data_IF_153416463437
#
_entry.id   IF_153416463437
#
_cell.length_a   1.000
_cell.length_b   1.000
_cell.length_c   1.000
_cell.angle_alpha   90.00
_cell.angle_beta   90.00
_cell.angle_gamma   90.00
#
_symmetry.space_group_name_H-M   'P 1'
#
loop_
_entity.id
_entity.type
_entity.pdbx_description
1 polymer ?
#
# COMPACT_ATOMS: atom_id res chain seq x y z
N UNK A 1 -3.02 -7.65 -22.74
CA UNK A 1 -1.46 -6.86 -22.59
C UNK A 1 -1.83 -6.31 -21.21
N UNK A 2 -0.46 -6.41 -20.53
CA UNK A 2 -0.42 -5.54 -19.21
C UNK A 2 -0.14 -3.80 -19.57
N UNK A 3 -0.51 -2.72 -18.62
CA UNK A 3 -0.26 -1.44 -19.18
C UNK A 3 1.32 -0.70 -18.46
N UNK A 4 0.84 0.31 -19.01
CA UNK A 4 2.75 1.07 -18.17
C UNK A 4 2.16 0.87 -16.95
N UNK A 5 1.42 0.94 -16.29
CA UNK A 5 0.90 0.76 -14.41
C UNK A 5 1.85 -0.20 -13.89
N UNK A 6 0.94 -1.75 -14.74
CA UNK A 6 1.29 -2.81 -13.97
C UNK A 6 3.09 -3.12 -14.67
N UNK A 7 3.61 -2.58 -15.70
CA UNK A 7 4.95 -2.52 -16.47
C UNK A 7 6.28 -1.67 -15.17
N UNK A 8 5.69 -0.54 -15.12
CA UNK A 8 6.46 0.11 -14.14
C UNK A 8 6.04 -0.55 -12.37
N UNK A 9 5.24 -1.25 -11.99
CA UNK A 9 5.04 -1.53 -10.90
C UNK A 9 6.18 -3.26 -10.63
N UNK A 10 6.05 -3.68 -11.91
CA UNK A 10 6.88 -4.68 -12.12
C UNK A 10 8.61 -4.66 -11.96
N UNK A 11 8.53 -3.51 -12.65
CA UNK A 11 10.03 -3.11 -12.19
C UNK A 11 10.37 -2.71 -11.24
N UNK A 12 9.48 -1.93 -10.62
CA UNK A 12 10.10 -0.89 -9.25
C UNK A 12 10.16 -2.45 -8.38
N UNK A 13 9.11 -3.89 -8.31
CA UNK A 13 9.31 -4.71 -7.43
C UNK A 13 9.77 -5.97 -7.54
N UNK A 14 10.60 -5.84 -8.71
CA UNK A 14 11.21 -7.16 -9.49
C UNK A 14 12.15 -7.74 -8.64
N UNK A 15 13.17 -6.93 -8.12
CA UNK A 15 14.30 -7.81 -7.40
C UNK A 15 13.37 -7.91 -5.67
N UNK A 16 12.58 -7.63 -5.04
CA UNK A 16 11.94 -8.09 -4.38
C UNK A 16 11.15 -9.11 -3.92
N UNK A 17 10.15 -9.40 -5.46
CA UNK A 17 9.92 -10.76 -6.10
C UNK A 17 10.57 -12.08 -6.06
N UNK A 18 11.90 -12.16 -6.50
CA UNK A 18 13.26 -12.80 -6.84
C UNK A 18 13.60 -13.10 -5.06
N UNK A 19 13.81 -12.23 -4.27
CA UNK A 19 13.75 -12.32 -2.81
C UNK A 19 13.16 -13.16 -2.57
N UNK A 20 11.55 -13.03 -2.33
CA UNK A 20 10.78 -13.97 -1.81
C UNK A 20 10.63 -15.14 -2.19
N UNK A 21 10.80 -15.40 -3.84
CA UNK A 21 10.85 -16.39 -3.98
C UNK A 21 11.88 -17.76 -3.25
N UNK A 22 13.61 -17.18 -3.28
CA UNK A 22 14.65 -17.37 -2.83
C UNK A 22 13.99 -17.76 -1.35
N UNK A 23 13.50 -16.64 -0.77
CA UNK A 23 13.08 -17.05 0.94
C UNK A 23 12.73 -18.65 1.26
N UNK A 24 11.49 -18.67 0.10
CA UNK A 24 10.30 -19.38 0.28
C UNK A 24 11.12 -21.06 -0.13
N UNK A 25 12.19 -21.10 -1.05
CA UNK A 25 12.85 -22.19 -1.25
C UNK A 25 13.85 -22.78 -0.03
N UNK A 26 14.51 -21.37 0.29
CA UNK A 26 15.18 -21.44 1.50
C UNK A 26 15.01 -21.58 2.85
N UNK A 27 13.97 -21.17 3.15
CA UNK A 27 12.84 -20.82 4.76
C UNK A 27 11.71 -21.97 4.96
N UNK A 28 11.39 -21.76 3.85
CA UNK A 28 9.68 -22.15 3.73
C UNK A 28 8.90 -21.16 3.47
N UNK A 29 8.15 -21.38 3.21
CA UNK A 29 6.25 -19.70 2.67
C UNK A 29 6.40 -19.24 3.91
N UNK A 30 5.39 -20.18 5.45
CA UNK A 30 5.27 -19.77 6.15
C UNK A 30 6.33 -18.46 7.16
N UNK A 31 7.71 -18.99 7.19
CA UNK A 31 8.83 -18.54 7.88
C UNK A 31 9.44 -17.14 7.05
N UNK A 32 9.79 -17.35 5.54
CA UNK A 32 9.89 -16.29 4.70
C UNK A 32 8.65 -15.01 4.42
N UNK A 33 6.89 -15.63 4.58
CA UNK A 33 6.33 -14.70 4.54
C UNK A 33 6.24 -13.66 5.95
N UNK A 34 6.69 -14.23 7.04
CA UNK A 34 7.33 -13.73 8.82
C UNK A 34 8.24 -12.31 8.35
N UNK A 35 9.38 -13.01 7.95
CA UNK A 35 10.38 -11.74 7.63
C UNK A 35 10.00 -10.58 6.46
N UNK A 36 9.10 -11.22 5.65
CA UNK A 36 9.25 -10.16 4.18
C UNK A 36 8.12 -9.24 4.53
N UNK A 37 6.75 -9.81 6.05
CA UNK A 37 6.23 -8.20 6.22
C UNK A 37 6.71 -7.76 7.32
N UNK A 38 7.91 -8.41 8.14
CA UNK A 38 8.54 -7.22 8.88
C UNK A 38 9.36 -6.58 7.90
N UNK A 39 10.14 -6.97 6.93
CA UNK A 39 10.17 -6.08 5.86
C UNK A 39 9.57 -4.92 5.00
N UNK A 40 8.43 -4.93 4.95
CA UNK A 40 7.50 -4.27 4.76
C UNK A 40 7.18 -3.20 5.60
N UNK A 41 6.85 -3.58 6.87
CA UNK A 41 6.81 -2.45 7.86
C UNK A 41 7.59 -2.17 7.90
N UNK A 42 9.08 -2.07 7.71
CA UNK A 42 9.86 -1.34 8.12
C UNK A 42 10.44 -0.51 7.18
N UNK A 43 10.33 -0.90 6.11
CA UNK A 43 10.09 0.39 4.24
C UNK A 43 8.47 1.08 4.70
N UNK A 44 7.74 0.58 4.75
CA UNK A 44 6.29 1.55 4.77
C UNK A 44 6.66 2.62 6.10
N UNK A 45 7.40 1.95 7.19
CA UNK A 45 7.14 3.39 8.43
C UNK A 45 8.28 4.10 7.95
N UNK A 46 9.54 3.84 7.62
CA UNK A 46 10.40 4.85 6.93
C UNK A 46 10.30 5.16 6.08
N UNK A 47 9.81 4.89 4.53
CA UNK A 47 9.39 5.59 3.65
C UNK A 47 8.14 6.40 3.19
N UNK A 48 7.25 5.72 3.33
CA UNK A 48 5.41 6.18 3.08
C UNK A 48 5.23 7.75 3.86
N UNK A 49 5.50 7.69 4.60
CA UNK A 49 5.70 8.53 6.11
C UNK A 49 6.62 9.83 5.92
N UNK A 50 7.94 9.68 5.03
CA UNK A 50 8.89 10.66 4.63
C UNK A 50 8.96 11.77 4.21
N UNK A 51 7.84 11.66 3.16
CA UNK A 51 7.63 12.91 2.59
C UNK A 51 6.99 14.19 3.42
N UNK A 52 6.38 13.77 4.58
CA UNK A 52 5.60 14.90 5.50
C UNK A 52 5.93 15.13 6.62
N UNK A 53 7.57 14.40 6.84
CA UNK A 53 8.19 14.07 8.49
C UNK A 53 8.31 16.05 8.64
N UNK A 54 8.36 16.52 7.24
CA UNK A 54 9.69 17.81 7.32
C UNK A 54 8.53 18.70 7.42
N UNK A 55 7.11 18.35 7.12
CA UNK A 55 6.31 19.71 7.49
C UNK A 55 5.50 19.62 8.65
N UNK A 56 4.99 20.70 9.16
CA UNK A 56 4.45 20.97 10.29
C UNK A 56 3.03 20.22 10.09
N UNK A 57 2.73 19.81 11.37
CA UNK A 57 2.23 18.31 12.05
C UNK A 57 0.46 19.04 10.81
N UNK A 58 0.04 19.92 11.35
CA UNK A 58 -1.06 20.49 10.73
C UNK A 58 -1.55 20.51 9.14
N UNK A 59 -0.13 20.47 8.63
CA UNK A 59 -0.35 20.57 7.43
C UNK A 59 -0.52 19.21 6.13
N UNK A 60 0.14 18.09 7.13
CA UNK A 60 0.62 16.70 6.85
C UNK A 60 -0.66 15.88 6.03
N UNK A 61 -1.59 15.88 6.61
CA UNK A 61 -3.31 15.62 6.26
C UNK A 61 -3.15 16.34 5.13
N UNK A 62 -3.11 17.59 4.91
CA UNK A 62 -3.77 18.04 3.66
C UNK A 62 -3.50 17.38 2.42
N UNK A 63 -1.77 17.82 2.61
CA UNK A 63 -0.63 17.36 1.91
C UNK A 63 -0.71 16.10 1.74
N UNK A 64 -1.32 14.50 2.47
CA UNK A 64 -1.29 13.45 2.47
C UNK A 64 -2.34 13.41 1.23
N UNK A 65 -4.14 13.65 1.57
CA UNK A 65 -4.83 14.13 0.46
C UNK A 65 -5.01 14.74 -0.80
N UNK A 66 -3.96 15.76 -0.90
CA UNK A 66 -3.68 16.27 -2.55
C UNK A 66 -2.62 15.40 -2.63
N UNK A 67 -1.89 14.73 -2.75
CA UNK A 67 -0.96 13.63 -3.09
C UNK A 67 -1.58 12.62 -3.49
N UNK A 68 -2.66 11.84 -2.52
CA UNK A 68 -3.53 10.82 -3.19
C UNK A 68 -4.50 11.23 -4.43
N UNK A 69 -5.03 12.12 -4.32
CA UNK A 69 -5.91 13.07 -5.52
C UNK A 69 -4.65 12.70 -6.46
N UNK A 70 -3.73 13.38 -6.45
CA UNK A 70 -2.53 13.31 -7.75
C UNK A 70 -2.35 12.02 -8.42
N UNK A 71 -2.02 11.15 -7.79
CA UNK A 71 -1.84 9.66 -7.40
C UNK A 71 -2.92 8.83 -8.42
N UNK A 72 -4.59 8.96 -7.91
CA UNK A 72 -5.70 8.61 -8.74
C UNK A 72 -6.03 9.28 -9.57
N UNK A 73 -5.60 10.41 -10.28
CA UNK A 73 -5.51 10.89 -11.52
C UNK A 73 -4.35 10.77 -12.09
N UNK A 74 -3.03 9.73 -12.28
CA UNK A 74 -2.02 9.31 -13.02
C UNK A 74 -1.91 8.02 -12.71
N UNK A 75 -2.88 7.44 -12.08
CA UNK A 75 -2.69 5.68 -11.91
C UNK A 75 -4.08 5.13 -12.14
N UNK A 76 -5.12 5.79 -12.77
CA UNK A 76 -6.22 5.47 -13.05
C UNK A 76 -6.68 4.13 -12.35
N UNK A 77 -6.11 3.61 -11.35
CA UNK A 77 -6.44 2.22 -10.91
C UNK A 77 -7.15 2.19 -9.37
N UNK A 78 -7.68 3.30 -8.90
CA UNK A 78 -8.66 3.87 -7.69
C UNK A 78 -9.16 5.26 -8.03
N UNK A 79 -10.24 5.89 -7.42
CA UNK A 79 -11.02 6.82 -7.14
C UNK A 79 -11.30 7.16 -5.68
N UNK A 80 -11.34 8.67 -5.51
CA UNK A 80 -11.54 9.39 -4.73
C UNK A 80 -13.18 9.12 -4.26
N UNK A 81 -13.35 8.35 -3.60
CA UNK A 81 -15.16 8.51 -3.01
C UNK A 81 -15.51 9.37 -2.42
N UNK A 82 -15.26 9.79 -1.21
CA UNK A 82 -15.45 10.67 -0.07
C UNK A 82 -14.07 11.35 0.31
N UNK A 83 -14.25 12.55 0.62
CA UNK A 83 -13.33 13.77 1.44
C UNK A 83 -14.01 14.64 2.34
N UNK A 84 -13.72 15.04 3.12
CA UNK A 84 -13.59 16.21 3.73
C UNK A 84 -12.57 16.54 4.83
N UNK A 85 -12.76 17.39 5.33
CA UNK A 85 -11.66 17.98 6.77
C UNK A 85 -10.72 16.37 7.44
N UNK A 86 -11.40 15.80 7.72
CA UNK A 86 -10.88 14.64 9.07
C UNK A 86 -11.07 13.63 8.58
N UNK A 87 -11.29 13.26 7.10
CA UNK A 87 -10.99 12.32 6.08
C UNK A 87 -11.13 12.26 4.49
N UNK A 88 -10.26 11.16 4.13
CA UNK A 88 -10.47 10.63 2.54
C UNK A 88 -10.84 9.03 2.66
N UNK A 89 -11.78 8.40 1.49
CA UNK A 89 -11.79 6.94 1.10
C UNK A 89 -11.82 7.45 -0.38
N UNK A 90 -11.10 5.91 -0.42
CA UNK A 90 -11.13 5.34 -1.74
C UNK A 90 -11.46 4.53 -2.44
N UNK A 91 -11.74 3.74 -3.57
CA UNK A 91 -11.71 2.80 -3.76
C UNK A 91 -10.67 2.41 -4.82
N UNK A 92 -10.05 1.31 -4.63
CA UNK A 92 -8.98 1.00 -5.71
C UNK A 92 -10.16 -0.94 -6.88
N UNK A 93 -9.99 -0.32 -7.83
CA UNK A 93 -10.78 -1.12 -8.51
C UNK A 93 -9.77 -2.20 -9.13
N UNK A 94 -8.51 -1.88 -8.95
CA UNK A 94 -7.12 -3.12 -9.57
C UNK A 94 -6.45 -2.66 -9.00
N UNK A 95 -5.16 -3.63 -7.97
CA UNK A 95 -4.51 -3.66 -7.77
C UNK A 95 -2.86 -4.07 -8.32
N UNK A 96 -1.78 -3.06 -9.19
CA UNK A 96 -0.87 -3.82 -9.96
C UNK A 96 -0.20 -4.17 -8.58
N UNK A 97 0.31 -4.03 -7.77
CA UNK A 97 1.44 -4.78 -7.23
C UNK A 97 0.53 -6.52 -6.88
N UNK A 98 -0.73 -6.25 -6.61
CA UNK A 98 -1.33 -8.15 -6.43
C UNK A 98 -1.09 -8.67 -7.65
N UNK A 99 -1.51 -8.13 -8.69
CA UNK A 99 -1.17 -8.77 -10.24
C UNK A 99 0.05 -8.98 -10.55
N UNK A 100 1.00 -8.35 -9.83
CA UNK A 100 2.46 -8.83 -10.51
C UNK A 100 2.65 -9.96 -9.49
N UNK A 101 2.65 -9.58 -8.27
CA UNK A 101 2.56 -11.19 -7.24
C UNK A 101 2.40 -12.59 -7.65
N UNK A 102 1.17 -12.01 -8.15
CA UNK A 102 0.27 -13.14 -8.89
C UNK A 102 0.75 -13.85 -10.18
N UNK A 103 1.26 -12.79 -10.83
CA UNK A 103 2.26 -13.54 -12.14
C UNK A 103 3.29 -14.32 -11.86
N UNK A 104 4.12 -13.95 -11.01
CA UNK A 104 4.97 -14.89 -10.68
C UNK A 104 4.52 -15.76 -9.55
N UNK A 105 3.69 -16.33 -9.11
CA UNK A 105 3.12 -17.14 -8.38
C UNK A 105 3.05 -17.21 -6.50
N UNK A 106 3.39 -16.23 -6.19
CA UNK A 106 3.37 -15.53 -4.95
C UNK A 106 2.16 -14.56 -4.33
N UNK A 107 1.10 -14.66 -4.83
CA UNK A 107 0.35 -13.62 -4.26
C UNK A 107 0.23 -13.11 -3.24
N UNK A 108 -0.12 -13.80 -1.86
CA UNK A 108 0.64 -13.24 -0.95
C UNK A 108 1.52 -12.68 0.07
N UNK A 109 2.22 -12.29 -0.82
CA UNK A 109 3.16 -11.46 -0.57
C UNK A 109 2.65 -9.70 -0.40
N UNK A 110 1.44 -9.88 -1.33
CA UNK A 110 1.01 -8.72 -1.41
C UNK A 110 -0.56 -8.31 -0.39
N UNK A 111 -0.46 -9.06 0.54
CA UNK A 111 -1.03 -9.76 1.86
C UNK A 111 -0.52 -8.81 2.55
N UNK A 112 1.03 -8.75 3.07
CA UNK A 112 1.90 -8.56 3.89
C UNK A 112 2.64 -7.13 3.31
N UNK A 113 2.04 -6.93 1.97
CA UNK A 113 2.73 -4.98 2.01
C UNK A 113 1.39 -4.51 2.09
N UNK A 114 -0.13 -4.82 2.17
CA UNK A 114 -0.88 -4.28 2.23
C UNK A 114 -1.35 -4.41 3.87
N UNK A 115 -0.85 -4.92 4.63
CA UNK A 115 -0.96 -5.02 6.41
C UNK A 115 -0.05 -4.02 6.96
N UNK A 116 0.90 -3.24 6.34
CA UNK A 116 2.16 -2.30 6.38
C UNK A 116 1.17 -1.02 6.50
N UNK A 117 0.30 -0.98 5.75
CA UNK A 117 -0.51 0.34 5.57
C UNK A 117 -0.84 0.76 6.97
N UNK A 118 -1.36 -0.40 7.56
CA UNK A 118 -1.91 -0.16 8.97
C UNK A 118 -1.12 0.98 10.38
N UNK A 119 0.38 0.42 10.06
CA UNK A 119 1.19 1.00 10.68
C UNK A 119 2.22 2.69 9.96
N UNK A 120 2.10 2.38 8.98
CA UNK A 120 2.91 3.41 7.88
C UNK A 120 2.62 5.02 8.52
N UNK A 121 1.54 5.36 8.40
CA UNK A 121 0.16 6.22 8.63
C UNK A 121 0.13 7.04 10.01
N UNK A 122 0.51 6.25 10.74
CA UNK A 122 0.47 7.20 12.11
C UNK A 122 1.94 8.00 12.45
N UNK A 123 3.18 7.71 11.56
CA UNK A 123 4.27 8.54 11.66
C UNK A 123 4.15 9.94 10.90
N UNK A 124 2.66 9.96 9.46
CA UNK A 124 2.20 11.18 9.06
C UNK A 124 1.57 12.04 10.34
N UNK A 125 0.45 11.25 10.75
CA UNK A 125 -0.29 12.18 11.72
C UNK A 125 -0.39 11.08 13.27
N UNK A 126 -0.08 11.20 14.45
CA UNK A 126 -0.64 9.96 15.20
C UNK A 126 -2.30 9.79 15.44
N UNK A 127 -3.18 10.75 15.56
CA UNK A 127 -4.53 10.30 15.12
C UNK A 127 -4.67 9.86 13.23
N UNK A 128 -4.51 9.76 13.03
CA UNK A 128 -4.70 9.40 11.26
C UNK A 128 -4.34 7.73 11.13
N UNK A 129 -5.35 7.53 11.13
CA UNK A 129 -5.90 5.82 11.35
C UNK A 129 -6.44 5.44 10.02
N UNK A 130 -5.73 4.40 9.32
CA UNK A 130 -6.73 3.63 8.43
C UNK A 130 -7.49 2.40 8.63
N UNK A 131 -8.66 2.32 7.91
CA UNK A 131 -9.67 1.31 7.97
C UNK A 131 -9.70 0.59 6.22
N UNK A 132 -9.94 -0.85 6.03
CA UNK A 132 -9.98 -1.38 5.17
C UNK A 132 -11.20 -2.74 5.58
N UNK A 133 -12.50 -2.60 5.18
CA UNK A 133 -13.04 -3.84 4.69
C UNK A 133 -13.15 -5.22 3.81
N UNK A 134 -12.66 -4.51 2.50
CA UNK A 134 -12.28 -4.80 1.39
C UNK A 134 -11.30 -4.74 1.04
N UNK A 135 -10.45 -6.59 0.21
CA UNK A 135 -9.09 -6.15 -0.03
C UNK A 135 -8.88 -7.29 -1.06
N UNK A 136 -8.77 -6.88 -2.54
CA UNK A 136 -8.44 -7.47 -3.63
C UNK A 136 -7.23 -8.96 -3.09
N UNK A 137 -6.18 -8.53 -2.46
CA UNK A 137 -4.97 -8.95 -2.21
C UNK A 137 -5.52 -10.56 -1.47
N UNK A 138 -6.84 -10.32 -1.05
CA UNK A 138 -7.63 -11.22 -0.38
C UNK A 138 -9.12 -12.09 -0.88
N UNK A 139 -8.88 -11.47 -2.06
CA UNK A 139 -10.23 -12.04 -3.24
C UNK A 139 -11.10 -11.71 -3.18
N UNK A 140 -11.51 -10.11 -2.61
CA UNK A 140 -12.50 -9.19 -2.75
C UNK A 140 -12.15 -8.91 -3.99
N UNK A 141 -13.46 -8.13 -4.78
CA UNK A 141 -13.46 -7.55 -6.10
C UNK A 141 -12.58 -5.99 -6.25
N UNK A 142 -12.66 -5.69 -4.90
CA UNK A 142 -11.99 -4.01 -5.22
C UNK A 142 -11.44 -3.70 -3.68
N UNK A 143 -10.55 -2.62 -3.45
CA UNK A 143 -9.88 -2.14 -1.99
C UNK A 143 -10.71 -1.33 -1.80
N UNK A 144 -10.98 -0.78 -0.48
CA UNK A 144 -11.71 0.33 0.12
C UNK A 144 -10.14 0.78 1.45
N UNK A 145 -10.00 2.22 0.81
CA UNK A 145 -9.20 2.58 2.00
C UNK A 145 -9.84 3.59 2.91
N UNK A 146 -10.17 4.14 4.05
CA UNK A 146 -10.28 5.43 4.59
C UNK A 146 -9.37 5.56 5.46
N UNK A 147 -9.15 6.66 5.44
CA UNK A 147 -7.87 7.35 6.35
C UNK A 147 -8.87 8.45 7.27
N UNK A 148 -8.70 8.36 7.95
CA UNK A 148 -9.66 9.23 9.02
C UNK A 148 -8.84 9.83 10.43
N UNK A 149 -8.56 11.41 10.54
CA UNK A 149 -7.91 11.76 11.66
C UNK A 149 -9.27 11.46 12.72
N UNK A 150 -8.47 11.23 13.63
CA UNK A 150 -9.71 10.96 15.35
C UNK A 150 -9.66 12.24 16.01
N UNK A 151 -10.74 12.77 16.69
CA UNK A 151 -10.80 14.00 17.37
C UNK A 151 -9.55 13.52 18.69
#
# INVERSE_FOLDING_TARGET
MKDALYERVRDEIKLAVYFAKEMYEVLGKERALEIIGQAYQNYSDNHMSRPYLDMPMEQRFPKFKENLKAEAERDKSFLVTEESDTHIKVKFHRCPYHEVYKDYGIPEVCEKFCDADFGAFRKVHPRLHVTREHEISRGDDYCDHCWTMEE
#
